data_IF_348859676916
#
_entry.id   IF_348859676916
#
_cell.length_a   1.000
_cell.length_b   1.000
_cell.length_c   1.000
_cell.angle_alpha   90.00
_cell.angle_beta   90.00
_cell.angle_gamma   90.00
#
_symmetry.space_group_name_H-M   'P 1'
#
loop_
_entity.id
_entity.type
_entity.pdbx_description
1 polymer ?
#
# COMPACT_ATOMS: atom_id res chain seq x y z
N UNK A 1 67.50 17.39 -6.82
CA UNK A 1 67.98 17.75 -5.53
C UNK A 1 66.04 18.52 -5.13
N UNK A 2 65.36 18.20 -4.46
CA UNK A 2 64.55 16.62 -4.83
C UNK A 2 63.34 16.74 -5.07
N UNK A 3 62.51 16.62 -6.20
CA UNK A 3 61.15 16.43 -6.20
C UNK A 3 60.52 14.93 -6.00
N UNK A 4 59.90 14.61 -4.75
CA UNK A 4 59.10 13.18 -4.62
C UNK A 4 58.16 13.22 -5.28
N UNK A 5 58.35 12.16 -6.58
CA UNK A 5 57.04 11.88 -7.42
C UNK A 5 56.36 10.71 -6.19
N UNK A 6 55.25 11.56 -5.95
CA UNK A 6 54.25 10.51 -5.22
C UNK A 6 53.69 9.44 -6.25
N UNK A 7 53.97 8.39 -6.36
CA UNK A 7 53.18 7.26 -7.20
C UNK A 7 52.47 6.52 -6.24
N UNK A 8 51.09 7.30 -6.20
CA UNK A 8 49.97 6.86 -5.70
C UNK A 8 48.65 6.96 -6.48
N UNK A 9 48.66 6.10 -8.17
CA UNK A 9 47.85 6.56 -8.96
C UNK A 9 46.77 5.50 -8.83
N UNK A 10 46.04 4.74 -8.35
CA UNK A 10 45.44 3.75 -8.71
C UNK A 10 45.70 3.01 -10.13
N UNK A 11 45.89 2.04 -10.31
CA UNK A 11 46.24 1.65 -11.28
C UNK A 11 44.82 0.22 -11.65
N UNK A 12 44.09 1.17 -12.15
CA UNK A 12 42.30 0.30 -12.55
C UNK A 12 43.38 -0.98 -14.02
N UNK A 13 43.38 -2.07 -13.19
CA UNK A 13 44.11 -3.44 -14.15
C UNK A 13 42.49 -3.36 -14.88
N UNK A 14 42.58 -3.71 -16.10
CA UNK A 14 41.62 -4.16 -17.08
C UNK A 14 41.56 -5.56 -16.33
N UNK A 15 40.15 -5.68 -16.66
CA UNK A 15 39.73 -7.66 -16.29
C UNK A 15 38.67 -7.55 -17.54
N UNK A 16 38.87 -7.96 -19.18
CA UNK A 16 37.87 -8.27 -20.08
C UNK A 16 37.77 -9.20 -20.59
N UNK A 17 36.96 -9.90 -20.11
CA UNK A 17 36.74 -11.32 -21.06
C UNK A 17 35.86 -11.20 -22.37
N UNK A 18 36.82 -10.99 -23.37
CA UNK A 18 36.20 -11.36 -24.93
C UNK A 18 34.86 -11.77 -25.03
N UNK A 19 34.65 -11.47 -25.63
CA UNK A 19 33.18 -11.59 -26.98
C UNK A 19 33.13 -12.82 -27.27
N UNK A 20 31.85 -13.53 -26.88
CA UNK A 20 31.51 -14.63 -27.88
C UNK A 20 30.54 -14.29 -28.85
N UNK A 21 30.42 -14.22 -29.82
CA UNK A 21 29.78 -14.29 -31.08
C UNK A 21 28.35 -15.00 -31.09
N UNK A 22 27.21 -14.61 -30.97
CA UNK A 22 26.13 -15.22 -31.26
C UNK A 22 24.86 -14.54 -31.94
N UNK A 23 24.99 -14.46 -33.47
CA UNK A 23 23.68 -13.49 -34.00
C UNK A 23 22.54 -14.65 -33.89
N UNK A 24 21.52 -14.20 -34.49
CA UNK A 24 20.03 -14.42 -34.04
C UNK A 24 19.45 -15.89 -34.47
N UNK A 25 19.11 -17.07 -33.64
CA UNK A 25 18.21 -18.45 -34.17
C UNK A 25 17.01 -18.00 -34.13
N UNK A 26 16.19 -18.20 -34.95
CA UNK A 26 14.89 -17.82 -35.38
C UNK A 26 13.98 -18.96 -34.40
N UNK A 27 13.44 -18.76 -33.44
CA UNK A 27 12.59 -19.91 -33.28
C UNK A 27 11.17 -19.47 -32.62
N UNK A 28 10.05 -20.01 -33.68
CA UNK A 28 8.54 -20.24 -33.84
C UNK A 28 8.09 -19.90 -32.61
N UNK A 29 6.44 -19.29 -33.01
CA UNK A 29 5.37 -19.62 -32.40
C UNK A 29 5.20 -21.05 -31.97
N UNK A 30 4.50 -20.84 -30.56
CA UNK A 30 3.34 -21.86 -30.01
C UNK A 30 1.79 -21.23 -30.85
N UNK A 31 1.22 -21.56 -31.54
CA UNK A 31 -0.31 -21.21 -32.05
C UNK A 31 -0.91 -21.62 -30.19
N UNK A 32 -2.24 -21.09 -29.91
CA UNK A 32 -3.04 -21.67 -29.56
C UNK A 32 -3.08 -22.52 -27.93
N UNK A 33 -3.05 -21.59 -27.20
CA UNK A 33 -3.56 -22.63 -25.80
C UNK A 33 -4.66 -21.86 -25.24
N UNK A 34 -6.17 -22.57 -25.59
CA UNK A 34 -7.47 -22.10 -24.73
C UNK A 34 -6.95 -22.32 -23.49
N UNK A 35 -6.63 -21.57 -22.68
CA UNK A 35 -6.91 -21.84 -20.99
C UNK A 35 -8.08 -21.38 -20.44
N UNK A 36 -8.72 -22.04 -20.61
CA UNK A 36 -10.17 -22.05 -20.13
C UNK A 36 -10.54 -20.82 -19.35
N UNK A 37 -11.68 -20.20 -19.18
CA UNK A 37 -12.19 -19.39 -18.34
C UNK A 37 -12.12 -19.91 -16.70
N UNK A 38 -11.66 -18.92 -16.01
CA UNK A 38 -12.38 -19.20 -14.33
C UNK A 38 -13.08 -19.53 -14.58
N UNK A 39 -13.68 -20.89 -13.79
CA UNK A 39 -14.97 -21.00 -12.76
C UNK A 39 -15.14 -19.93 -12.22
N UNK A 40 -16.33 -19.52 -12.81
CA UNK A 40 -17.00 -18.45 -11.65
C UNK A 40 -17.79 -19.25 -10.84
N UNK A 41 -17.64 -18.54 -9.57
CA UNK A 41 -18.37 -19.86 -8.29
C UNK A 41 -19.32 -19.88 -8.88
N UNK A 42 -19.64 -21.09 -9.03
CA UNK A 42 -21.22 -21.63 -8.92
C UNK A 42 -22.12 -20.16 -7.51
N UNK A 43 -23.06 -20.03 -8.34
CA UNK A 43 -24.63 -19.02 -7.36
C UNK A 43 -24.78 -21.07 -6.46
N UNK A 44 -23.86 -20.70 -5.28
CA UNK A 44 -24.52 -21.79 -4.09
C UNK A 44 -25.67 -21.46 -4.19
N UNK A 45 -26.13 -22.99 -3.85
CA UNK A 45 -27.82 -23.26 -3.79
C UNK A 45 -28.12 -22.63 -2.88
N UNK A 46 -29.58 -22.05 -3.01
CA UNK A 46 -30.96 -22.04 -2.36
C UNK A 46 -31.06 -21.69 -1.08
N UNK A 47 -30.21 -20.73 -0.40
CA UNK A 47 -30.77 -20.14 0.94
C UNK A 47 -31.94 -19.33 0.23
N UNK A 48 -33.27 -19.93 -0.12
CA UNK A 48 -34.42 -19.10 -0.11
C UNK A 48 -34.19 -18.64 1.29
N UNK A 49 -34.27 -17.29 1.46
CA UNK A 49 -34.28 -16.20 2.69
C UNK A 49 -36.07 -15.54 2.25
N UNK A 50 -36.45 -17.10 2.84
CA UNK A 50 -37.94 -16.42 3.22
C UNK A 50 -37.98 -15.24 3.41
N UNK A 51 -38.05 -14.23 3.13
CA UNK A 51 -38.00 -12.74 3.79
C UNK A 51 -38.61 -12.22 2.59
N UNK A 52 -38.96 -12.48 1.24
CA UNK A 52 -40.11 -11.86 0.40
C UNK A 52 -41.73 -12.46 1.30
N UNK A 53 -42.48 -11.32 1.76
CA UNK A 53 -44.04 -11.35 2.10
C UNK A 53 -44.59 -13.00 1.59
N UNK A 54 -44.85 -13.58 1.59
CA UNK A 54 -45.83 -14.63 0.97
C UNK A 54 -46.74 -14.52 -0.07
N UNK A 55 -46.46 -14.33 -1.58
CA UNK A 55 -47.79 -13.97 -2.45
C UNK A 55 -48.63 -14.93 -2.41
N UNK A 56 -48.23 -16.17 -1.98
CA UNK A 56 -49.41 -17.54 -1.60
C UNK A 56 -50.44 -17.12 -0.05
N UNK A 57 -49.59 -16.50 0.40
CA UNK A 57 -50.44 -16.27 1.93
C UNK A 57 -51.98 -15.91 2.00
N UNK A 58 -52.43 -15.32 1.10
CA UNK A 58 -53.71 -15.09 1.15
C UNK A 58 -54.44 -16.80 0.33
N UNK A 59 -54.06 -16.99 -0.28
CA UNK A 59 -54.21 -18.35 -1.04
C UNK A 59 -54.30 -19.39 0.08
N UNK A 60 -53.12 -19.27 1.22
CA UNK A 60 -52.82 -20.57 1.83
C UNK A 60 -53.79 -20.65 3.35
N UNK A 61 -54.24 -19.21 3.47
CA UNK A 61 -55.25 -18.41 4.66
C UNK A 61 -56.39 -19.40 4.10
N UNK A 62 -56.89 -18.36 2.95
CA UNK A 62 -58.12 -19.06 2.41
C UNK A 62 -58.27 -20.76 2.39
N UNK A 63 -57.47 -21.12 1.96
CA UNK A 63 -57.17 -22.94 1.62
C UNK A 63 -57.06 -23.71 2.85
N UNK A 64 -56.70 -22.97 4.17
CA UNK A 64 -56.69 -23.32 5.21
C UNK A 64 -57.85 -23.47 6.16
N UNK A 65 -58.72 -22.06 6.20
CA UNK A 65 -60.67 -21.76 6.35
C UNK A 65 -61.39 -22.90 5.70
N UNK A 66 -61.35 -23.22 4.45
CA UNK A 66 -62.30 -24.02 3.58
C UNK A 66 -61.50 -25.59 4.33
N UNK A 67 -60.26 -26.13 4.54
CA UNK A 67 -60.14 -27.24 4.80
C UNK A 67 -60.97 -27.49 6.46
N UNK A 68 -60.58 -26.21 7.14
CA UNK A 68 -61.63 -26.46 8.57
C UNK A 68 -62.98 -26.93 8.08
N UNK A 69 -63.48 -25.86 7.53
CA UNK A 69 -65.05 -25.65 7.35
C UNK A 69 -65.33 -27.09 6.14
N UNK A 70 -64.74 -27.75 5.31
CA UNK A 70 -65.10 -28.80 4.96
C UNK A 70 -65.04 -30.31 5.78
N UNK A 71 -64.07 -30.21 6.81
CA UNK A 71 -63.71 -30.80 7.67
C UNK A 71 -65.08 -30.95 8.67
N UNK A 72 -65.84 -29.89 9.18
CA UNK A 72 -66.81 -29.68 10.01
C UNK A 72 -67.85 -30.23 9.49
N UNK A 73 -68.13 -30.52 8.02
CA UNK A 73 -69.47 -31.03 7.36
C UNK A 73 -69.61 -32.49 6.90
N UNK A 74 -70.81 -33.04 6.63
CA UNK A 74 -71.23 -34.32 6.49
C UNK A 74 -70.31 -34.78 4.84
N UNK A 75 -70.19 -36.13 5.03
CA UNK A 75 -69.07 -36.38 3.50
C UNK A 75 -69.74 -35.59 2.97
N UNK A 76 -71.20 -35.92 2.83
CA UNK A 76 -72.26 -36.49 1.02
C UNK A 76 -71.85 -34.25 1.04
N UNK A 77 -71.66 -33.65 1.81
CA UNK A 77 -72.09 -32.21 1.72
C UNK A 77 -70.32 -31.61 1.31
N UNK A 78 -69.31 -31.89 1.74
CA UNK A 78 -68.40 -32.26 0.96
C UNK A 78 -67.95 -32.65 -0.33
N UNK A 79 -68.29 -33.26 -0.79
CA UNK A 79 -67.81 -33.85 -2.24
C UNK A 79 -69.06 -32.86 -3.58
N UNK A 80 -69.82 -32.46 -3.01
CA UNK A 80 -70.71 -31.99 -3.48
C UNK A 80 -70.84 -30.18 -3.64
N UNK A 81 -69.70 -29.48 -2.59
CA UNK A 81 -69.39 -27.94 -2.55
C UNK A 81 -67.80 -27.75 -3.48
N UNK A 82 -67.47 -26.84 -4.42
CA UNK A 82 -66.48 -26.66 -5.23
C UNK A 82 -65.50 -25.59 -4.29
N UNK A 83 -64.32 -25.87 -4.07
CA UNK A 83 -63.26 -25.26 -3.00
C UNK A 83 -63.42 -23.76 -3.96
N UNK A 84 -63.09 -23.67 -5.10
CA UNK A 84 -62.61 -22.46 -5.78
C UNK A 84 -63.46 -21.68 -5.91
N UNK A 85 -64.97 -21.90 -6.01
CA UNK A 85 -66.30 -20.89 -5.46
C UNK A 85 -66.10 -20.90 -3.87
N UNK A 86 -66.16 -21.31 -3.31
CA UNK A 86 -65.97 -21.13 -2.00
C UNK A 86 -65.10 -20.26 -1.30
N UNK A 87 -63.79 -20.20 -2.27
CA UNK A 87 -62.43 -19.32 -1.76
C UNK A 87 -63.05 -17.64 -2.69
N UNK A 88 -64.06 -18.04 -3.50
CA UNK A 88 -64.21 -16.86 -4.04
C UNK A 88 -65.53 -16.08 -3.62
N UNK A 89 -66.14 -16.99 -2.61
CA UNK A 89 -66.95 -16.81 -2.04
C UNK A 89 -66.28 -15.81 -0.45
N UNK A 90 -65.49 -16.72 0.05
CA UNK A 90 -64.96 -16.15 1.17
C UNK A 90 -64.51 -14.58 0.55
N UNK A 91 -63.13 -14.72 -0.07
CA UNK A 91 -62.56 -13.55 -0.51
C UNK A 91 -64.01 -12.57 -0.73
N UNK A 92 -65.14 -12.71 -1.25
CA UNK A 92 -66.38 -11.21 -1.98
C UNK A 92 -66.97 -10.89 -0.43
N UNK A 93 -66.75 -12.07 0.43
CA UNK A 93 -67.65 -11.82 2.00
C UNK A 93 -66.45 -11.21 3.29
N UNK A 94 -65.32 -11.14 2.67
CA UNK A 94 -64.58 -10.69 3.98
C UNK A 94 -64.75 -8.92 3.10
N UNK A 95 -64.29 -8.03 4.51
CA UNK A 95 -64.33 -6.90 4.69
C UNK A 95 -63.63 -5.82 3.45
N UNK A 96 -64.14 -4.49 2.81
CA UNK A 96 -63.05 -4.27 1.50
C UNK A 96 -62.05 -3.47 2.46
N UNK A 97 -62.08 -3.47 3.53
CA UNK A 97 -60.48 -2.95 5.13
C UNK A 97 -59.47 -3.85 5.12
N UNK A 98 -60.09 -5.28 5.03
CA UNK A 98 -58.63 -6.38 5.31
C UNK A 98 -58.64 -6.74 3.74
N UNK A 99 -59.24 -6.92 2.80
CA UNK A 99 -58.64 -6.83 1.29
C UNK A 99 -57.77 -6.03 0.85
N UNK A 100 -57.91 -4.70 1.53
CA UNK A 100 -57.23 -3.36 0.68
C UNK A 100 -55.55 -3.72 1.48
N UNK A 101 -55.73 -4.20 3.21
CA UNK A 101 -54.63 -4.92 3.80
C UNK A 101 -53.80 -6.06 2.96
N UNK A 102 -54.44 -6.72 2.66
CA UNK A 102 -53.71 -8.05 2.36
C UNK A 102 -53.16 -7.40 0.58
N UNK A 103 -53.82 -6.75 0.02
CA UNK A 103 -53.17 -6.55 -1.39
C UNK A 103 -52.17 -5.12 -1.16
N UNK A 104 -52.25 -4.61 -0.02
CA UNK A 104 -51.26 -3.61 0.75
C UNK A 104 -49.76 -4.13 1.15
N UNK A 105 -50.08 -5.11 1.85
CA UNK A 105 -49.28 -6.18 2.13
C UNK A 105 -48.28 -6.89 1.09
N UNK A 106 -48.88 -7.42 -0.19
CA UNK A 106 -48.41 -8.31 -1.07
C UNK A 106 -47.65 -6.83 -1.62
N UNK A 107 -48.30 -5.87 -2.14
CA UNK A 107 -47.79 -5.12 -2.82
C UNK A 107 -46.36 -3.75 -2.33
N UNK A 108 -46.51 -3.98 -1.14
CA UNK A 108 -45.88 -3.61 -0.02
C UNK A 108 -44.47 -4.40 0.29
N UNK A 109 -44.47 -5.50 -0.20
CA UNK A 109 -43.73 -6.60 -0.35
C UNK A 109 -42.92 -6.69 -1.61
N UNK A 110 -43.57 -6.95 -2.94
CA UNK A 110 -43.19 -6.34 -4.52
C UNK A 110 -42.11 -5.09 -4.31
N UNK A 111 -43.00 -4.25 -3.98
CA UNK A 111 -42.72 -2.32 -4.20
C UNK A 111 -41.24 -2.18 -3.10
N UNK A 112 -40.84 -3.04 -1.79
CA UNK A 112 -39.97 -3.04 -1.06
C UNK A 112 -38.42 -3.71 -1.89
N UNK A 113 -39.01 -5.15 -2.47
CA UNK A 113 -38.10 -6.22 -3.70
C UNK A 113 -37.32 -4.79 -4.52
N UNK A 114 -38.55 -4.17 -5.53
CA UNK A 114 -38.13 -3.40 -6.24
C UNK A 114 -37.06 -2.31 -5.86
N UNK A 115 -37.55 -1.10 -5.37
CA UNK A 115 -36.60 -0.60 -4.19
C UNK A 115 -35.33 -1.28 -4.00
N UNK A 116 -35.30 -2.47 -3.59
CA UNK A 116 -33.55 -3.16 -3.32
C UNK A 116 -33.33 -3.60 -4.80
N UNK A 117 -33.28 -4.14 -5.47
CA UNK A 117 -33.21 -4.22 -6.58
C UNK A 117 -33.00 -2.91 -7.58
N UNK A 118 -33.53 -1.44 -7.58
CA UNK A 118 -33.11 -0.42 -7.74
C UNK A 118 -31.90 0.20 -7.31
N UNK A 119 -31.61 0.13 -5.58
CA UNK A 119 -30.57 0.72 -4.96
C UNK A 119 -29.42 0.21 -5.26
N UNK A 120 -29.33 -1.10 -5.39
CA UNK A 120 -28.58 -2.41 -5.78
C UNK A 120 -27.88 -1.98 -7.42
N UNK A 121 -28.84 -1.79 -8.30
CA UNK A 121 -28.33 -1.55 -9.86
C UNK A 121 -28.13 -0.10 -9.61
N UNK A 122 -28.20 0.96 -8.33
CA UNK A 122 -27.94 2.57 -8.54
C UNK A 122 -26.19 2.35 -8.27
N UNK A 123 -26.14 1.56 -6.79
CA UNK A 123 -25.19 1.01 -6.23
C UNK A 123 -23.84 0.87 -7.59
N UNK A 124 -24.13 -0.63 -8.09
CA UNK A 124 -22.89 -1.26 -9.12
C UNK A 124 -23.12 -0.17 -10.17
N UNK A 125 -23.90 0.57 -10.69
CA UNK A 125 -24.00 1.73 -11.61
C UNK A 125 -22.53 3.13 -11.02
N UNK A 126 -23.01 3.37 -9.69
CA UNK A 126 -21.74 3.87 -9.47
C UNK A 126 -20.67 3.32 -8.80
N UNK A 127 -19.92 2.38 -8.45
CA UNK A 127 -19.13 1.34 -8.65
C UNK A 127 -18.62 1.29 -10.43
N UNK A 128 -19.24 0.86 -11.09
CA UNK A 128 -18.78 1.04 -12.86
C UNK A 128 -18.41 2.48 -13.18
N UNK A 129 -18.84 3.68 -12.53
CA UNK A 129 -18.27 4.59 -12.92
C UNK A 129 -17.12 5.17 -12.22
N UNK A 130 -17.13 4.79 -11.06
CA UNK A 130 -16.01 5.22 -10.07
C UNK A 130 -14.94 4.22 -11.10
N UNK A 131 -15.29 2.85 -11.14
CA UNK A 131 -13.91 2.24 -11.94
C UNK A 131 -13.55 2.79 -13.21
N UNK A 132 -14.72 3.50 -14.30
CA UNK A 132 -14.27 4.07 -15.41
C UNK A 132 -13.68 4.96 -15.33
N UNK A 133 -13.85 5.65 -14.09
CA UNK A 133 -13.24 6.59 -13.67
C UNK A 133 -11.62 6.94 -13.60
N UNK A 134 -11.53 5.77 -12.38
CA UNK A 134 -9.93 5.46 -12.24
C UNK A 134 -8.99 4.92 -13.46
N UNK A 135 -9.98 4.38 -13.90
CA UNK A 135 -9.34 3.43 -15.36
C UNK A 135 -8.65 4.70 -16.25
N UNK A 136 -9.51 5.71 -16.25
CA UNK A 136 -9.38 6.90 -17.18
C UNK A 136 -8.15 7.98 -16.15
N UNK A 137 -8.31 8.05 -15.18
CA UNK A 137 -7.15 9.21 -14.61
C UNK A 137 -5.56 8.04 -14.69
N UNK A 138 -5.98 6.51 -14.23
CA UNK A 138 -4.53 5.61 -14.55
C UNK A 138 -4.29 5.73 -16.42
N UNK A 139 -5.05 5.74 -17.43
CA UNK A 139 -4.44 6.43 -19.08
C UNK A 139 -4.11 7.36 -19.05
N UNK A 140 -4.34 8.06 -18.13
CA UNK A 140 -3.68 9.98 -17.79
C UNK A 140 -2.31 9.74 -17.24
N UNK A 141 -2.31 9.09 -16.47
CA UNK A 141 -1.12 8.77 -15.42
C UNK A 141 -0.22 8.05 -16.26
N UNK A 142 -0.66 7.07 -17.20
CA UNK A 142 0.49 6.27 -17.97
C UNK A 142 1.01 7.23 -19.17
N UNK A 143 0.00 8.14 -20.08
CA UNK A 143 0.85 8.80 -20.95
C UNK A 143 1.46 9.61 -20.61
N UNK A 144 1.34 10.46 -19.38
CA UNK A 144 2.63 11.66 -18.65
C UNK A 144 3.42 10.96 -18.20
N UNK A 145 3.36 9.92 -17.81
CA UNK A 145 5.13 8.43 -17.87
C UNK A 145 5.80 8.61 -18.76
N UNK A 146 4.69 8.67 -20.02
CA UNK A 146 5.45 8.31 -21.42
C UNK A 146 6.21 9.64 -21.48
N UNK A 147 5.39 10.53 -21.54
CA UNK A 147 5.76 12.33 -22.29
C UNK A 147 7.16 12.49 -21.38
N UNK A 148 7.16 12.04 -20.19
CA UNK A 148 8.07 12.17 -18.98
C UNK A 148 9.51 11.52 -19.68
N UNK A 149 9.37 9.96 -19.45
CA UNK A 149 10.53 9.25 -20.20
C UNK A 149 10.99 9.81 -21.29
N UNK A 150 10.11 9.82 -22.52
CA UNK A 150 10.82 10.73 -23.61
C UNK A 150 11.16 12.12 -23.76
N UNK A 151 10.74 12.77 -22.91
CA UNK A 151 11.69 13.90 -22.22
C UNK A 151 13.24 14.00 -22.02
N UNK A 152 13.03 12.92 -21.08
CA UNK A 152 14.36 12.78 -20.30
C UNK A 152 15.31 11.54 -20.79
N UNK A 153 14.55 10.91 -22.02
CA UNK A 153 15.28 10.13 -23.24
C UNK A 153 16.02 10.98 -24.56
N UNK A 154 15.14 12.07 -24.25
CA UNK A 154 15.90 13.22 -25.28
C UNK A 154 17.17 14.12 -25.01
N UNK A 155 16.46 14.50 -23.33
CA UNK A 155 17.98 15.40 -22.84
C UNK A 155 19.07 14.22 -22.66
N UNK A 156 18.58 12.83 -22.58
CA UNK A 156 19.72 11.97 -22.37
C UNK A 156 20.95 12.07 -23.77
N UNK A 157 20.01 12.20 -24.85
CA UNK A 157 20.98 11.91 -26.01
C UNK A 157 21.24 13.58 -26.44
N UNK A 158 21.06 14.35 -26.17
CA UNK A 158 21.67 15.39 -26.14
C UNK A 158 22.44 16.39 -25.30
N UNK A 159 22.91 15.25 -23.43
CA UNK A 159 23.80 15.05 -23.03
C UNK A 159 24.56 14.47 -23.72
N UNK A 160 24.74 13.17 -24.15
CA UNK A 160 25.77 12.52 -24.30
C UNK A 160 25.83 12.96 -26.11
N UNK A 161 25.76 13.57 -26.84
CA UNK A 161 26.00 14.61 -28.04
C UNK A 161 26.54 15.77 -27.37
N UNK A 162 26.98 16.28 -26.51
CA UNK A 162 27.54 17.19 -25.88
C UNK A 162 28.75 16.76 -25.42
N UNK A 163 28.71 15.53 -24.80
CA UNK A 163 29.68 14.80 -24.27
C UNK A 163 30.48 14.41 -25.44
N UNK A 164 30.39 13.47 -26.42
CA UNK A 164 30.58 13.39 -27.46
C UNK A 164 31.65 14.45 -28.34
N UNK A 165 30.99 15.24 -28.20
CA UNK A 165 31.31 17.34 -28.67
C UNK A 165 32.74 17.40 -28.20
N UNK A 166 32.92 17.42 -26.74
CA UNK A 166 33.82 17.81 -25.81
C UNK A 166 34.62 16.83 -25.97
N UNK A 167 34.19 15.33 -26.00
CA UNK A 167 35.91 14.74 -25.82
C UNK A 167 36.53 15.02 -27.39
N UNK A 168 35.90 15.40 -28.48
CA UNK A 168 36.13 15.36 -30.18
C UNK A 168 37.18 16.96 -29.34
N UNK A 169 36.65 17.51 -29.02
CA UNK A 169 37.45 18.86 -28.84
C UNK A 169 38.44 18.55 -27.71
N UNK A 170 38.52 17.38 -27.07
CA UNK A 170 39.83 17.28 -25.89
C UNK A 170 40.45 16.51 -26.54
N UNK A 171 40.66 15.41 -27.65
CA UNK A 171 41.33 15.40 -28.19
C UNK A 171 42.07 15.93 -29.46
N UNK A 172 41.26 16.94 -30.37
CA UNK A 172 41.84 18.17 -31.02
C UNK A 172 42.78 18.64 -30.03
N UNK A 173 42.44 19.71 -29.20
CA UNK A 173 43.35 19.83 -28.12
C UNK A 173 44.88 19.28 -28.08
N UNK A 174 44.54 18.03 -27.35
CA UNK A 174 45.69 17.62 -26.96
C UNK A 174 46.41 17.37 -28.57
N UNK A 175 45.93 17.14 -29.90
CA UNK A 175 47.06 16.77 -30.72
C UNK A 175 47.63 18.03 -30.98
N UNK A 176 46.76 19.14 -30.83
CA UNK A 176 47.57 20.51 -30.71
C UNK A 176 48.61 20.61 -29.82
N UNK A 177 48.21 20.40 -28.59
CA UNK A 177 49.03 20.57 -27.52
C UNK A 177 50.51 19.26 -28.08
N UNK A 178 50.58 18.28 -28.51
CA UNK A 178 51.53 17.43 -29.03
C UNK A 178 52.06 18.36 -30.52
N UNK A 179 51.42 18.90 -31.43
CA UNK A 179 52.28 19.86 -32.66
C UNK A 179 53.06 20.82 -31.50
N UNK A 180 52.30 21.66 -30.70
CA UNK A 180 52.68 22.40 -30.23
C UNK A 180 54.17 21.77 -28.97
N UNK A 181 54.30 20.97 -28.80
CA UNK A 181 55.38 20.26 -27.95
C UNK A 181 56.75 20.13 -29.16
N UNK A 182 56.17 19.30 -30.14
CA UNK A 182 56.82 19.25 -31.32
C UNK A 182 57.41 20.11 -31.99
N UNK A 183 56.62 21.46 -31.95
CA UNK A 183 57.69 22.66 -32.64
C UNK A 183 58.60 23.41 -31.51
N UNK A 184 58.15 23.42 -30.34
CA UNK A 184 58.56 23.86 -29.25
C UNK A 184 59.99 23.36 -29.19
N UNK A 185 60.00 21.63 -29.47
CA UNK A 185 61.52 20.84 -29.41
C UNK A 185 62.37 21.52 -30.34
N UNK A 186 61.58 21.53 -31.99
CA UNK A 186 62.42 21.44 -32.96
C UNK A 186 62.86 23.22 -32.91
N UNK A 187 62.29 23.95 -32.65
CA UNK A 187 62.86 25.39 -32.13
C UNK A 187 64.12 25.67 -31.19
N UNK A 188 63.87 24.59 -30.24
CA UNK A 188 64.93 24.45 -29.04
C UNK A 188 66.02 23.58 -29.98
N UNK A 189 65.99 22.94 -30.82
CA UNK A 189 67.45 22.39 -31.44
C UNK A 189 67.70 23.07 -32.31
N UNK A 190 67.30 24.23 -32.85
CA UNK A 190 67.65 24.99 -34.38
C UNK A 190 68.54 26.52 -33.37
N UNK A 191 67.74 26.29 -32.31
CA UNK A 191 68.70 27.40 -31.54
C UNK A 191 70.29 26.75 -30.81
N UNK A 192 69.94 25.63 -30.54
CA UNK A 192 71.09 24.83 -29.92
C UNK A 192 72.22 24.92 -31.37
N UNK A 193 71.96 24.46 -32.55
CA UNK A 193 72.45 24.38 -34.09
C UNK A 193 73.07 26.09 -34.37
N UNK A 194 72.03 27.16 -34.09
CA UNK A 194 72.30 28.07 -34.51
C UNK A 194 73.49 28.80 -33.05
N UNK A 195 73.13 28.30 -31.87
CA UNK A 195 74.66 28.72 -30.77
C UNK A 195 75.75 27.79 -31.40
N UNK A 196 75.89 26.62 -32.02
CA UNK A 196 76.98 26.41 -32.05
C UNK A 196 77.64 26.50 -33.18
N UNK A 197 76.83 27.21 -34.30
CA UNK A 197 77.49 27.65 -35.54
C UNK A 197 77.69 29.46 -35.26
N UNK A 198 76.93 30.07 -34.10
CA UNK A 198 78.04 31.04 -33.97
C UNK A 198 79.06 31.00 -32.71
N UNK A 199 79.32 30.10 -31.99
CA UNK A 199 80.49 29.26 -31.56
C UNK A 199 81.46 29.49 -32.37
N UNK A 200 81.18 28.41 -33.94
CA UNK A 200 81.86 27.88 -34.90
C UNK A 200 82.54 29.02 -35.38
N UNK A 201 81.84 29.80 -35.77
CA UNK A 201 81.64 31.87 -36.73
C UNK A 201 82.90 32.54 -35.81
N UNK A 202 82.62 32.24 -34.12
CA UNK A 202 83.62 32.92 -33.31
C UNK A 202 84.98 32.48 -33.82
N UNK A 203 84.81 30.81 -33.87
CA UNK A 203 86.11 30.25 -34.56
C UNK A 203 86.99 30.86 -35.53
N UNK A 204 85.82 30.77 -36.64
CA UNK A 204 86.70 31.36 -37.90
C UNK A 204 87.02 32.89 -37.92
N UNK A 205 86.31 33.68 -37.22
CA UNK A 205 86.70 35.26 -37.24
C UNK A 205 88.13 35.37 -36.12
N UNK A 206 88.17 34.25 -35.21
CA UNK A 206 89.61 34.79 -34.54
C UNK A 206 90.36 34.25 -35.33
N UNK A 207 89.96 33.16 -36.02
CA UNK A 207 91.36 32.21 -37.22
C UNK A 207 91.48 33.61 -38.16
N UNK A 208 90.40 34.10 -38.40
CA UNK A 208 90.14 35.60 -39.28
C UNK A 208 90.85 36.80 -38.83
N UNK A 209 90.78 36.87 -37.68
CA UNK A 209 91.32 38.38 -36.85
C UNK A 209 92.77 37.46 -37.02
N UNK A 210 93.62 36.32 -36.25
CA UNK A 210 94.97 36.29 -36.56
C UNK A 210 95.73 36.35 -38.23
N UNK A 211 94.56 35.48 -39.69
CA UNK A 211 94.83 36.01 -40.63
C UNK A 211 94.75 37.58 -41.18
N UNK A 212 94.07 38.06 -40.56
CA UNK A 212 93.88 39.86 -40.83
C UNK A 212 95.03 40.97 -39.64
N UNK A 213 95.37 40.42 -38.45
CA UNK A 213 96.17 40.59 -37.22
C UNK A 213 97.63 40.58 -38.30
N UNK A 214 98.11 39.66 -39.07
CA UNK A 214 99.07 39.43 -40.01
C UNK A 214 98.64 40.51 -41.14
N UNK A 215 97.20 40.74 -41.65
CA UNK A 215 97.36 41.94 -42.69
C UNK A 215 96.88 43.45 -42.23
N UNK A 216 96.93 43.31 -40.95
CA UNK A 216 96.10 45.03 -40.58
C UNK A 216 97.15 45.43 -39.49
N UNK A 217 98.34 45.03 -39.43
CA UNK A 217 99.83 45.54 -39.37
C UNK A 217 99.55 46.56 -40.52
N UNK A 218 98.81 46.22 -41.32
CA UNK A 218 99.29 47.13 -43.18
C UNK A 218 98.10 48.89 -42.81
N UNK A 219 97.05 48.51 -42.25
CA UNK A 219 96.54 49.76 -41.68
C UNK A 219 95.90 50.27 -40.84
N UNK A 220 95.50 51.40 -40.42
CA UNK A 220 94.53 51.47 -39.15
C UNK A 220 93.32 52.90 -39.62
N UNK A 221 92.53 52.51 -39.16
CA UNK A 221 91.41 53.15 -38.56
C UNK A 221 90.92 54.85 -39.37
N UNK A 222 89.82 55.38 -39.08
CA UNK A 222 88.59 54.87 -38.01
C UNK A 222 87.48 55.96 -38.27
N UNK A 223 85.67 55.33 -38.04
CA UNK A 223 85.06 56.50 -38.21
C UNK A 223 84.13 56.23 -37.42
N UNK A 224 83.16 57.54 -37.05
CA UNK A 224 82.04 58.09 -36.13
C UNK A 224 80.50 57.79 -36.96
N UNK A 225 80.24 57.08 -37.57
CA UNK A 225 79.27 56.49 -38.29
C UNK A 225 78.21 55.30 -37.77
N UNK A 226 79.38 54.47 -36.80
CA UNK A 226 78.35 53.97 -36.14
C UNK A 226 78.08 53.72 -34.70
N UNK A 227 78.34 55.36 -34.46
CA UNK A 227 77.21 55.77 -33.56
C UNK A 227 76.29 55.74 -33.50
N UNK A 228 75.46 56.86 -34.95
CA UNK A 228 74.16 56.63 -35.63
C UNK A 228 73.59 55.51 -35.61
N UNK A 229 74.55 54.77 -36.70
CA UNK A 229 73.79 53.32 -36.84
C UNK A 229 73.80 52.11 -35.31
N UNK A 230 73.90 52.67 -34.14
CA UNK A 230 74.01 52.04 -32.91
C UNK A 230 72.52 52.54 -32.22
N UNK A 231 72.19 53.99 -32.42
CA UNK A 231 70.91 54.93 -31.81
C UNK A 231 69.95 54.52 -32.85
N UNK A 232 70.13 53.99 -33.94
CA UNK A 232 68.69 53.56 -34.89
C UNK A 232 68.30 51.63 -34.57
N UNK A 233 69.73 51.17 -34.64
CA UNK A 233 69.28 49.90 -34.00
C UNK A 233 68.46 49.82 -32.40
N UNK A 234 69.21 50.17 -31.28
CA UNK A 234 68.54 50.85 -30.39
C UNK A 234 66.95 51.02 -30.32
N UNK A 235 66.90 52.12 -31.41
CA UNK A 235 65.23 52.32 -31.77
C UNK A 235 64.27 50.79 -32.09
N UNK A 236 65.07 50.52 -32.82
CA UNK A 236 64.28 49.22 -33.70
C UNK A 236 64.12 48.32 -32.48
N UNK A 237 65.32 48.15 -31.52
CA UNK A 237 65.13 47.06 -30.26
C UNK A 237 63.76 47.70 -29.31
N UNK A 238 64.18 48.64 -29.29
CA UNK A 238 62.68 49.40 -28.65
C UNK A 238 61.17 48.90 -28.90
N UNK A 239 61.37 49.28 -30.20
CA UNK A 239 60.43 49.52 -30.98
C UNK A 239 59.57 47.78 -30.50
N UNK A 240 60.45 46.57 -31.47
CA UNK A 240 60.48 45.46 -31.50
C UNK A 240 59.85 44.94 -29.77
N UNK A 241 61.01 45.44 -28.62
CA UNK A 241 60.14 45.28 -27.31
C UNK A 241 58.84 45.48 -26.92
N UNK A 242 58.53 46.48 -27.55
CA UNK A 242 57.41 47.40 -26.89
C UNK A 242 56.35 46.60 -27.57
N UNK A 243 56.39 46.35 -28.83
CA UNK A 243 55.11 45.51 -29.58
C UNK A 243 54.94 44.24 -28.85
N UNK A 244 56.19 43.45 -28.13
CA UNK A 244 55.91 42.58 -27.06
C UNK A 244 55.45 42.54 -26.51
N UNK A 245 55.86 43.78 -25.76
CA UNK A 245 54.66 44.15 -24.35
C UNK A 245 53.07 44.09 -24.88
N UNK A 246 52.66 44.83 -25.44
CA UNK A 246 51.68 45.01 -26.45
C UNK A 246 50.86 44.21 -26.25
N UNK A 247 51.56 42.67 -27.01
CA UNK A 247 51.04 41.77 -27.85
C UNK A 247 50.72 40.68 -25.80
N UNK A 248 51.89 40.49 -25.22
CA UNK A 248 51.81 40.48 -23.79
C UNK A 248 50.71 40.97 -22.74
N UNK A 249 50.25 41.92 -23.00
CA UNK A 249 49.11 42.75 -22.10
C UNK A 249 47.71 41.75 -22.80
N UNK A 250 47.64 42.29 -24.02
CA UNK A 250 46.83 41.84 -24.71
C UNK A 250 46.32 40.04 -24.52
N UNK A 251 47.41 39.72 -24.46
CA UNK A 251 47.05 38.01 -24.24
C UNK A 251 46.55 37.76 -22.35
N UNK A 252 47.75 38.59 -21.54
CA UNK A 252 47.06 38.91 -20.26
C UNK A 252 45.79 39.08 -20.17
N UNK A 253 45.02 40.04 -21.20
CA UNK A 253 44.06 41.16 -20.48
C UNK A 253 42.63 39.81 -21.03
N UNK A 254 42.56 39.26 -22.45
CA UNK A 254 42.66 38.12 -22.75
C UNK A 254 41.79 37.21 -21.87
N UNK A 255 43.38 36.20 -21.06
CA UNK A 255 43.60 35.49 -20.21
C UNK A 255 42.80 35.88 -18.71
N UNK A 256 42.69 37.03 -18.69
CA UNK A 256 42.09 37.52 -17.28
C UNK A 256 40.84 37.39 -17.65
N UNK A 257 39.97 38.07 -18.86
CA UNK A 257 38.77 37.58 -19.00
C UNK A 257 37.84 35.94 -19.41
N UNK A 258 39.05 35.59 -19.79
CA UNK A 258 38.67 34.29 -19.66
C UNK A 258 38.63 33.42 -18.60
N UNK A 259 39.51 33.88 -17.42
CA UNK A 259 39.20 33.25 -15.59
C UNK A 259 38.00 34.03 -15.39
N UNK A 260 37.99 35.26 -15.61
CA UNK A 260 36.53 36.02 -15.01
C UNK A 260 35.05 35.08 -15.28
N UNK A 261 34.63 34.67 -16.51
CA UNK A 261 34.15 33.88 -17.27
C UNK A 261 33.97 32.36 -16.47
N UNK A 262 35.18 31.64 -16.16
CA UNK A 262 35.34 30.07 -15.72
C UNK A 262 34.65 30.75 -14.42
N UNK A 263 35.62 31.79 -13.65
CA UNK A 263 34.95 32.48 -12.55
C UNK A 263 33.10 32.62 -12.30
N UNK A 264 32.89 33.45 -12.87
CA UNK A 264 31.36 33.21 -13.10
C UNK A 264 30.38 31.89 -13.42
N UNK A 265 30.98 30.91 -14.38
CA UNK A 265 30.19 29.54 -14.85
C UNK A 265 30.18 29.16 -13.89
N UNK A 266 31.44 28.47 -12.98
CA UNK A 266 31.42 27.84 -11.46
C UNK A 266 30.61 28.61 -10.50
N UNK A 267 30.71 29.74 -10.02
CA UNK A 267 29.34 30.19 -9.20
C UNK A 267 28.17 30.14 -9.63
N UNK A 268 28.20 29.73 -11.14
CA UNK A 268 26.28 29.24 -11.36
C UNK A 268 25.98 28.11 -11.32
N UNK A 269 27.10 27.48 -11.31
CA UNK A 269 27.02 25.82 -11.33
C UNK A 269 27.04 25.50 -9.47
N UNK A 270 27.62 26.21 -8.90
CA UNK A 270 27.63 26.14 -7.61
C UNK A 270 26.04 26.62 -6.94
N UNK A 271 25.87 27.83 -7.35
CA UNK A 271 24.45 28.14 -6.92
C UNK A 271 23.49 26.98 -7.57
N UNK A 272 23.48 26.79 -9.01
CA UNK A 272 22.30 25.28 -9.04
C UNK A 272 22.73 24.07 -8.39
N UNK A 273 23.59 23.83 -7.83
CA UNK A 273 23.99 22.62 -7.07
C UNK A 273 23.19 23.16 -5.58
N UNK A 274 23.35 23.85 -5.63
CA UNK A 274 22.89 24.33 -3.94
C UNK A 274 21.46 24.35 -4.28
N UNK A 275 20.55 25.29 -5.22
CA UNK A 275 19.23 25.18 -5.19
C UNK A 275 18.83 23.59 -5.63
N UNK A 276 19.31 22.46 -6.08
CA UNK A 276 19.42 21.19 -6.61
C UNK A 276 19.07 20.43 -5.05
N UNK A 277 20.38 21.17 -3.74
CA UNK A 277 20.54 20.24 -2.41
C UNK A 277 19.61 20.63 -1.67
N UNK A 278 18.60 22.23 -2.17
CA UNK A 278 17.57 22.39 -1.17
C UNK A 278 16.34 21.50 -2.31
N UNK A 279 15.86 21.54 -2.95
CA UNK A 279 14.57 20.71 -3.81
C UNK A 279 14.84 19.36 -2.77
N UNK A 280 16.33 18.57 -2.67
CA UNK A 280 16.64 16.91 -1.84
C UNK A 280 15.97 17.24 -0.89
N UNK A 281 16.36 17.94 -0.46
CA UNK A 281 15.95 18.49 1.64
C UNK A 281 14.88 18.21 1.32
N UNK A 282 13.98 19.27 0.80
CA UNK A 282 12.88 19.10 0.70
C UNK A 282 11.88 17.90 0.68
N UNK A 283 12.26 17.09 -0.24
CA UNK A 283 12.06 15.70 -1.06
C UNK A 283 11.89 15.13 0.36
N UNK A 284 13.31 14.69 0.77
CA UNK A 284 13.56 14.28 2.36
C UNK A 284 12.60 14.50 3.49
N UNK A 285 12.12 16.07 3.27
CA UNK A 285 11.33 16.51 4.63
C UNK A 285 10.24 15.69 4.01
N UNK A 286 9.78 16.05 3.48
CA UNK A 286 8.44 15.09 3.01
C UNK A 286 8.12 13.43 3.07
N UNK A 287 9.49 12.89 2.66
CA UNK A 287 9.61 11.73 2.65
C UNK A 287 9.52 11.00 4.48
N UNK A 288 9.90 11.96 5.39
CA UNK A 288 10.28 11.37 6.35
C UNK A 288 8.22 11.79 6.88
N UNK A 289 7.83 12.92 6.60
CA UNK A 289 6.25 13.09 6.95
C UNK A 289 5.48 11.78 6.02
N UNK A 290 5.80 11.29 4.72
CA UNK A 290 4.80 10.27 4.24
C UNK A 290 5.52 9.05 5.39
N UNK A 291 6.32 8.37 5.83
CA UNK A 291 7.07 7.18 6.48
C UNK A 291 6.14 7.45 8.05
N UNK A 292 5.93 8.77 8.64
CA UNK A 292 5.20 9.27 9.97
C UNK A 292 3.68 8.53 9.51
N UNK A 293 3.54 9.24 8.68
CA UNK A 293 1.93 8.98 8.13
C UNK A 293 1.24 7.25 7.72
N UNK A 294 2.65 6.97 7.42
CA UNK A 294 2.18 5.09 7.00
C UNK A 294 2.19 4.38 8.22
N UNK A 295 3.45 4.84 9.55
CA UNK A 295 3.26 4.00 10.41
C UNK A 295 2.26 4.06 11.20
N UNK A 296 1.87 5.12 11.29
CA UNK A 296 0.37 5.38 12.12
C UNK A 296 -1.03 4.74 11.43
N UNK A 297 -0.74 4.76 9.93
CA UNK A 297 -1.84 3.71 9.49
C UNK A 297 -1.55 2.49 9.53
N UNK A 298 -0.01 1.97 9.52
CA UNK A 298 0.18 0.76 10.09
C UNK A 298 -0.49 0.26 11.27
N UNK A 299 -0.11 1.15 11.75
CA UNK A 299 -0.69 0.85 13.78
C UNK A 299 -2.06 0.88 13.93
N UNK A 300 -2.83 1.76 13.42
CA UNK A 300 -4.31 1.30 12.96
C UNK A 300 -4.64 0.55 12.23
N UNK A 301 -3.84 -0.46 11.90
CA UNK A 301 -4.64 -1.49 10.71
C UNK A 301 -4.49 -2.50 11.73
N UNK A 302 -3.65 -2.25 12.50
CA UNK A 302 -3.36 -3.47 13.52
C UNK A 302 -4.04 -3.38 14.60
N UNK A 303 -4.51 -2.76 14.60
CA UNK A 303 -5.57 -2.29 15.95
C UNK A 303 -7.19 -2.69 15.58
N UNK A 304 -7.35 -2.50 13.95
CA UNK A 304 -8.54 -2.37 13.69
C UNK A 304 -8.89 -4.36 13.46
N UNK A 305 -7.26 -4.70 13.55
CA UNK A 305 -7.13 -6.31 13.14
C UNK A 305 -7.27 -6.67 14.10
N UNK A 306 -6.70 -6.60 15.55
CA UNK A 306 -6.88 -7.13 16.24
C UNK A 306 -7.79 -6.98 17.41
N UNK A 307 -8.98 -5.68 17.13
CA UNK A 307 -10.43 -5.71 17.44
C UNK A 307 -11.43 -6.34 16.57
N UNK A 308 -11.23 -7.14 15.40
CA UNK A 308 -11.79 -7.89 14.16
C UNK A 308 -11.40 -9.64 14.67
N UNK A 309 -10.46 -9.72 15.67
CA UNK A 309 -9.73 -11.24 15.58
C UNK A 309 -10.54 -11.38 17.36
N UNK A 310 -10.83 -9.96 18.13
CA UNK A 310 -11.48 -10.46 19.16
C UNK A 310 -12.91 -10.08 19.32
N UNK A 311 -13.34 -9.51 18.23
CA UNK A 311 -15.14 -9.69 17.97
C UNK A 311 -15.11 -11.24 17.23
N UNK A 312 -14.48 -11.71 16.33
CA UNK A 312 -14.79 -13.34 15.90
C UNK A 312 -14.56 -13.63 16.70
N UNK A 313 -13.41 -13.82 18.06
CA UNK A 313 -13.06 -14.74 19.05
C UNK A 313 -14.43 -15.09 20.14
N UNK A 314 -15.06 -13.62 20.24
CA UNK A 314 -16.75 -13.32 21.19
C UNK A 314 -17.70 -13.87 19.99
N UNK A 315 -17.94 -13.68 18.98
CA UNK A 315 -18.50 -14.54 18.13
C UNK A 315 -18.45 -16.20 18.34
N UNK A 316 -17.34 -16.66 18.17
CA UNK A 316 -16.94 -17.84 18.28
C UNK A 316 -17.49 -19.07 19.72
N UNK A 317 -17.17 -17.76 20.60
CA UNK A 317 -17.38 -18.21 21.86
C UNK A 317 -19.25 -18.03 22.46
N UNK A 318 -19.74 -17.47 21.62
CA UNK A 318 -21.55 -17.51 21.60
C UNK A 318 -22.04 -18.28 21.12
N UNK A 319 -21.33 -18.55 19.50
CA UNK A 319 -21.73 -19.61 18.93
C UNK A 319 -21.97 -21.03 19.93
N UNK A 320 -20.38 -21.44 20.29
CA UNK A 320 -20.30 -22.60 21.03
C UNK A 320 -21.18 -22.58 22.14
N UNK A 321 -21.78 -21.37 23.06
CA UNK A 321 -22.17 -21.53 24.03
C UNK A 321 -24.29 -21.43 23.71
N UNK A 322 -24.55 -21.02 21.96
CA UNK A 322 -26.11 -21.19 21.69
C UNK A 322 -25.44 -22.84 21.38
N UNK A 323 -24.58 -23.60 20.72
CA UNK A 323 -24.82 -24.76 20.56
C UNK A 323 -24.89 -25.89 21.57
N UNK A 324 -24.39 -25.70 22.98
CA UNK A 324 -24.28 -25.99 24.15
C UNK A 324 -25.71 -26.19 24.52
N UNK A 325 -26.58 -24.70 24.53
CA UNK A 325 -27.85 -24.55 25.04
C UNK A 325 -28.61 -25.32 23.94
N UNK A 326 -29.07 -24.89 23.29
CA UNK A 326 -29.48 -26.13 21.94
C UNK A 326 -29.61 -27.34 22.35
N UNK A 327 -28.07 -28.41 22.20
CA UNK A 327 -28.11 -29.55 22.61
C UNK A 327 -28.80 -29.84 23.76
N UNK A 328 -28.50 -29.03 25.14
CA UNK A 328 -29.28 -29.17 26.18
C UNK A 328 -31.07 -29.33 26.08
N UNK A 329 -31.07 -28.45 25.75
CA UNK A 329 -32.63 -28.34 25.24
C UNK A 329 -33.26 -29.72 24.21
N UNK A 330 -32.65 -29.97 23.23
CA UNK A 330 -32.69 -31.12 22.63
C UNK A 330 -32.42 -32.30 23.67
N UNK A 331 -31.78 -32.47 24.30
CA UNK A 331 -31.60 -33.52 25.40
C UNK A 331 -33.33 -33.39 26.48
N UNK A 332 -33.04 -32.63 26.65
CA UNK A 332 -34.79 -31.84 27.75
C UNK A 332 -35.55 -32.42 27.04
N UNK A 333 -36.44 -32.19 25.91
CA UNK A 333 -37.11 -32.41 24.49
C UNK A 333 -37.17 -34.11 24.56
N UNK A 334 -36.34 -34.79 24.43
CA UNK A 334 -35.78 -35.83 24.42
C UNK A 334 -36.65 -37.14 25.59
N UNK A 335 -35.90 -36.10 26.45
CA UNK A 335 -36.40 -36.96 28.45
C UNK A 335 -37.76 -36.72 28.92
N UNK A 336 -38.14 -35.24 28.04
CA UNK A 336 -39.85 -35.39 28.44
C UNK A 336 -40.28 -36.00 27.49
N UNK A 337 -40.46 -36.55 26.12
CA UNK A 337 -40.82 -37.00 24.93
C UNK A 337 -41.18 -38.57 25.76
N UNK A 338 -39.44 -39.03 26.30
CA UNK A 338 -39.52 -40.53 26.44
C UNK A 338 -40.07 -40.19 28.21
N UNK A 339 -40.61 -39.48 29.09
CA UNK A 339 -41.18 -39.71 29.94
C UNK A 339 -43.04 -39.41 29.62
N UNK A 340 -43.55 -38.54 28.60
CA UNK A 340 -44.53 -38.80 28.39
C UNK A 340 -45.09 -39.96 28.41
N UNK A 341 -43.91 -40.67 27.13
CA UNK A 341 -44.20 -41.80 25.95
C UNK A 341 -44.51 -43.10 27.60
N UNK A 342 -43.84 -43.22 29.05
CA UNK A 342 -43.86 -44.11 29.94
C UNK A 342 -45.24 -44.05 30.77
N UNK A 343 -45.31 -42.17 30.98
CA UNK A 343 -46.63 -41.87 31.58
C UNK A 343 -47.45 -42.35 30.72
N UNK A 344 -48.34 -41.70 29.67
CA UNK A 344 -49.28 -42.17 28.60
C UNK A 344 -49.28 -44.28 28.52
N UNK A 345 -47.88 -44.64 28.70
CA UNK A 345 -47.94 -46.50 28.60
C UNK A 345 -48.67 -46.76 30.04
N UNK A 346 -48.16 -46.35 31.31
CA UNK A 346 -48.51 -46.80 32.51
C UNK A 346 -49.91 -46.44 32.71
N UNK A 347 -50.30 -45.14 32.54
CA UNK A 347 -51.50 -44.63 32.18
C UNK A 347 -52.88 -45.45 31.32
N UNK A 348 -52.18 -46.11 30.48
CA UNK A 348 -52.89 -47.04 29.50
C UNK A 348 -53.08 -48.44 30.43
N UNK A 349 -52.30 -48.89 30.93
CA UNK A 349 -51.56 -50.26 31.55
C UNK A 349 -53.17 -50.31 32.71
N UNK A 350 -53.30 -49.04 33.35
CA UNK A 350 -54.13 -48.58 34.62
C UNK A 350 -55.05 -48.31 33.95
N UNK A 351 -55.85 -47.33 32.81
CA UNK A 351 -56.92 -47.80 32.78
C UNK A 351 -57.52 -49.06 31.57
N UNK A 352 -56.86 -49.54 31.52
CA UNK A 352 -57.14 -51.19 31.20
C UNK A 352 -57.36 -52.08 32.44
N UNK A 353 -56.57 -52.06 33.29
CA UNK A 353 -56.93 -52.56 34.79
C UNK A 353 -57.95 -51.97 35.33
N UNK A 354 -57.94 -51.26 35.06
CA UNK A 354 -59.61 -50.61 35.76
C UNK A 354 -60.80 -50.58 35.18
N UNK A 355 -60.67 -51.04 33.80
CA UNK A 355 -61.59 -51.70 32.97
C UNK A 355 -62.04 -53.17 33.33
N UNK A 356 -61.07 -53.95 33.36
CA UNK A 356 -60.96 -55.18 33.65
C UNK A 356 -61.40 -55.37 35.10
N UNK A 357 -61.20 -54.73 36.04
CA UNK A 357 -62.01 -54.88 37.16
C UNK A 357 -63.01 -54.11 37.48
N UNK A 358 -63.55 -53.19 36.54
CA UNK A 358 -64.93 -52.87 36.85
C UNK A 358 -65.91 -53.66 36.01
N UNK A 359 -65.26 -54.43 34.86
CA UNK A 359 -65.85 -55.21 34.35
C UNK A 359 -66.09 -56.90 35.16
N UNK A 360 -65.17 -57.27 36.45
CA UNK A 360 -65.23 -57.92 37.30
C UNK A 360 -65.90 -57.90 38.18
N UNK A 361 -66.02 -56.32 38.65
CA UNK A 361 -67.03 -55.82 39.47
C UNK A 361 -68.74 -56.17 39.21
N UNK A 362 -68.66 -55.96 37.29
CA UNK A 362 -69.90 -55.80 37.13
C UNK A 362 -70.58 -57.27 36.66
N UNK A 363 -69.02 -58.39 36.55
CA UNK A 363 -69.89 -59.97 36.50
C UNK A 363 -70.06 -60.25 38.05
N UNK A 364 -69.44 -59.81 38.75
CA UNK A 364 -69.71 -59.97 40.49
C UNK A 364 -70.65 -59.33 40.83
N UNK A 365 -71.58 -58.65 40.35
CA UNK A 365 -72.70 -57.41 40.60
C UNK A 365 -73.75 -57.98 40.61
N UNK A 366 -73.98 -59.48 40.43
CA UNK A 366 -75.32 -59.67 40.64
C UNK A 366 -75.03 -61.14 41.53
N UNK A 367 -75.10 -60.88 43.19
CA UNK A 367 -75.70 -61.12 44.21
C UNK A 367 -75.33 -60.44 45.34
N UNK A 368 -76.33 -60.09 46.60
CA UNK A 368 -76.29 -58.89 47.68
C UNK A 368 -75.48 -59.27 48.73
N UNK A 369 -75.10 -58.76 49.76
CA UNK A 369 -74.93 -58.57 51.22
C UNK A 369 -74.26 -59.95 52.05
N UNK A 370 -73.60 -59.54 52.66
CA UNK A 370 -72.75 -58.73 53.90
C UNK A 370 -71.94 -58.97 54.86
N UNK A 371 -71.60 -57.78 55.29
CA UNK A 371 -70.43 -57.74 56.82
C UNK A 371 -70.07 -58.69 57.60
N UNK A 372 -68.93 -58.58 57.85
CA UNK A 372 -68.50 -59.16 58.94
C UNK A 372 -67.06 -58.15 59.37
N UNK A 373 -67.23 -57.09 60.20
CA UNK A 373 -66.13 -56.77 61.04
C UNK A 373 -64.63 -56.94 61.46
N UNK A 374 -64.01 -55.90 62.12
CA UNK A 374 -62.33 -55.94 62.63
C UNK A 374 -61.68 -56.81 63.07
N UNK A 375 -60.39 -56.37 63.59
CA UNK A 375 -59.53 -55.12 63.29
C UNK A 375 -57.83 -55.53 63.47
N UNK A 376 -57.22 -54.56 63.43
CA UNK A 376 -55.46 -54.34 64.20
C UNK A 376 -54.93 -55.52 63.66
N UNK A 377 -53.61 -54.66 62.68
CA UNK A 377 -52.14 -54.51 63.66
C UNK A 377 -51.23 -54.60 62.41
N UNK A 378 -49.95 -53.58 62.85
CA UNK A 378 -48.70 -53.36 61.76
C UNK A 378 -48.22 -54.70 62.05
N UNK A 379 -47.07 -54.68 61.47
CA UNK A 379 -45.80 -55.23 61.72
C UNK A 379 -44.68 -54.32 61.38
N UNK A 380 -43.72 -53.94 62.17
CA UNK A 380 -42.51 -53.28 62.15
C UNK A 380 -41.40 -54.16 61.24
N UNK A 381 -39.77 -53.68 60.98
CA UNK A 381 -38.54 -53.96 60.90
C UNK A 381 -38.50 -54.34 59.47
N UNK A 382 -37.41 -54.22 58.73
CA UNK A 382 -35.99 -53.11 59.45
C UNK A 382 -34.79 -53.21 58.04
N UNK A 383 -34.38 -51.84 57.80
CA UNK A 383 -32.60 -51.80 57.09
C UNK A 383 -32.90 -52.32 55.69
N UNK A 384 -31.39 -51.69 55.49
CA UNK A 384 -30.57 -50.65 55.35
C UNK A 384 -30.64 -49.48 53.95
N UNK A 385 -29.74 -48.58 54.18
CA UNK A 385 -29.59 -47.71 53.02
C UNK A 385 -28.41 -48.05 52.12
N UNK A 386 -28.38 -47.51 50.71
CA UNK A 386 -27.34 -47.45 50.06
C UNK A 386 -26.91 -45.49 49.68
N UNK A 387 -25.69 -45.40 50.63
CA UNK A 387 -25.10 -43.96 50.43
C UNK A 387 -24.96 -43.13 49.29
N UNK A 388 -26.16 -42.19 49.22
CA UNK A 388 -25.45 -41.12 48.56
C UNK A 388 -24.50 -40.28 48.93
N UNK A 389 -23.16 -40.21 48.53
CA UNK A 389 -22.09 -39.37 48.59
C UNK A 389 -22.20 -37.89 48.31
N UNK A 390 -22.45 -37.26 49.71
CA UNK A 390 -22.25 -35.74 49.50
C UNK A 390 -21.17 -35.27 48.53
N UNK A 391 -21.83 -34.72 47.19
CA UNK A 391 -21.29 -34.04 46.57
C UNK A 391 -21.15 -32.51 46.94
N UNK A 392 -19.79 -32.57 47.70
CA UNK A 392 -19.80 -30.77 48.11
C UNK A 392 -20.32 -29.51 47.21
N UNK A 393 -21.22 -28.94 47.93
CA UNK A 393 -21.84 -27.44 46.58
C UNK A 393 -20.20 -26.73 46.55
N UNK A 394 -20.25 -26.72 45.19
CA UNK A 394 -18.86 -25.39 45.35
C UNK A 394 -19.51 -24.49 46.10
N UNK A 395 -18.53 -23.86 46.37
CA UNK A 395 -18.68 -22.86 47.34
C UNK A 395 -18.49 -21.86 46.03
N UNK A 396 -19.89 -20.81 45.91
CA UNK A 396 -19.56 -19.60 45.42
C UNK A 396 -18.86 -18.96 45.77
N UNK A 397 -17.74 -18.82 44.76
CA UNK A 397 -16.40 -17.62 44.99
C UNK A 397 -16.93 -16.35 45.43
N UNK A 398 -16.79 -16.11 46.52
CA UNK A 398 -17.72 -14.22 47.51
C UNK A 398 -16.63 -13.53 46.83
N UNK A 399 -15.45 -13.73 46.07
CA UNK A 399 -14.59 -12.63 45.14
C UNK A 399 -15.37 -11.92 43.92
N UNK A 400 -16.59 -12.27 43.83
CA UNK A 400 -17.32 -11.38 42.37
C UNK A 400 -17.72 -10.50 42.93
N UNK A 401 -17.37 -9.57 44.20
CA UNK A 401 -17.12 -8.22 44.42
C UNK A 401 -15.53 -7.48 44.99
N UNK A 402 -15.09 -8.11 43.67
CA UNK A 402 -13.59 -7.26 42.92
C UNK A 402 -14.48 -5.81 42.83
N UNK A 403 -15.36 -4.75 43.06
CA UNK A 403 -15.50 -3.49 42.74
C UNK A 403 -14.18 -2.45 43.42
N UNK A 404 -13.27 -3.43 43.81
CA UNK A 404 -11.73 -3.17 44.07
C UNK A 404 -10.98 -2.14 42.81
N UNK A 405 -12.02 -1.99 41.36
CA UNK A 405 -11.01 -1.24 40.49
C UNK A 405 -12.44 0.28 40.30
N UNK A 406 -13.63 -0.08 41.10
CA UNK A 406 -14.23 1.13 40.70
C UNK A 406 -13.99 1.62 42.36
N UNK A 407 -13.42 1.18 43.35
CA UNK A 407 -13.01 2.20 44.45
C UNK A 407 -11.88 2.17 45.12
N UNK A 408 -11.10 2.99 44.59
CA UNK A 408 -10.04 3.60 45.56
C UNK A 408 -9.55 4.92 45.16
N UNK A 409 -8.98 5.90 45.80
CA UNK A 409 -9.48 7.04 45.61
C UNK A 409 -8.15 7.87 44.93
N UNK A 410 -8.06 9.04 43.99
CA UNK A 410 -7.92 9.77 43.79
C UNK A 410 -6.43 10.41 44.84
N UNK A 411 -5.62 10.48 44.23
CA UNK A 411 -4.02 10.97 44.69
C UNK A 411 -2.69 10.11 44.72
N UNK A 412 -2.05 9.80 43.61
CA UNK A 412 -0.86 9.89 43.52
C UNK A 412 -0.55 10.53 42.25
N UNK A 413 -0.08 11.82 42.10
CA UNK A 413 0.73 12.53 40.93
C UNK A 413 2.01 11.72 40.50
N UNK A 414 1.92 11.21 39.34
CA UNK A 414 2.64 10.23 39.09
C UNK A 414 3.44 11.20 38.27
N UNK A 415 4.45 11.90 38.78
CA UNK A 415 5.42 13.38 37.68
C UNK A 415 5.82 12.80 36.38
N UNK A 416 5.89 11.64 36.19
CA UNK A 416 6.51 11.05 34.93
C UNK A 416 5.69 10.70 34.01
N UNK A 417 4.02 10.81 34.34
CA UNK A 417 3.07 10.48 33.08
C UNK A 417 1.77 11.25 33.41
N UNK A 418 2.01 11.96 32.42
CA UNK A 418 1.23 13.26 31.76
C UNK A 418 1.65 14.20 31.04
N UNK A 419 0.61 14.51 29.96
CA UNK A 419 1.02 15.44 28.60
C UNK A 419 1.65 16.37 29.28
N UNK A 420 3.00 17.03 29.09
CA UNK A 420 3.45 18.48 29.09
C UNK A 420 3.32 19.35 27.76
N UNK A 421 2.27 20.07 28.38
CA UNK A 421 1.70 21.33 27.60
C UNK A 421 3.02 22.02 26.91
N UNK A 422 3.64 22.19 25.65
CA UNK A 422 4.68 22.77 24.86
C UNK A 422 4.98 24.21 25.54
N UNK A 423 6.31 24.31 25.89
CA UNK A 423 6.05 25.89 25.93
C UNK A 423 5.71 27.08 24.82
N UNK A 424 4.45 28.02 25.49
CA UNK A 424 4.04 28.58 24.72
C UNK A 424 5.01 29.57 24.28
N UNK A 425 5.44 29.80 22.50
CA UNK A 425 6.45 31.00 22.52
C UNK A 425 5.86 32.54 22.40
N UNK A 426 7.25 32.91 22.80
CA UNK A 426 6.42 34.69 22.98
C UNK A 426 5.89 35.17 21.47
N UNK A 427 4.01 35.80 21.73
CA UNK A 427 3.68 36.72 21.20
C UNK A 427 4.84 37.45 20.87
N UNK A 428 4.39 37.69 19.53
CA UNK A 428 5.52 38.55 18.66
C UNK A 428 4.89 40.00 18.69
N UNK A 429 4.98 40.74 19.24
CA UNK A 429 4.46 42.20 19.20
C UNK A 429 4.79 43.03 18.62
N UNK A 430 5.57 42.54 17.00
CA UNK A 430 5.93 43.63 16.29
C UNK A 430 4.94 44.19 15.61
N UNK A 431 4.43 45.63 16.26
CA UNK A 431 3.53 46.54 15.58
C UNK A 431 4.42 46.61 13.92
N UNK A 432 5.13 46.62 13.56
CA UNK A 432 6.00 46.78 12.22
C UNK A 432 4.99 45.71 11.38
N UNK A 433 4.03 44.64 11.59
CA UNK A 433 3.88 43.73 10.98
C UNK A 433 2.16 44.19 10.23
N UNK A 434 1.41 45.06 11.26
CA UNK A 434 0.50 45.53 11.12
C UNK A 434 -0.03 46.71 10.59
N UNK A 435 1.46 47.58 9.45
CA UNK A 435 1.00 48.96 8.57
C UNK A 435 1.82 48.13 7.29
N UNK A 436 0.81 47.54 7.12
CA UNK A 436 0.87 47.03 5.51
C UNK A 436 -0.77 46.87 4.86
N UNK A 437 -1.46 48.33 5.40
CA UNK A 437 -2.17 48.68 4.59
C UNK A 437 -2.70 49.62 4.65
#
# INVERSE_FOLDING_TARGET
MDEEYDSSLPTYAADSPAAASNAPEEAQAPASDETAAAPRPAPDDTVTEKTAGDPDLPGDLFDAVIKLFNDTLPDFVKDSLSTDRQRQFIYNALDESLRTRLDNAVAGADRSQIQKLRNERDSLLGQIEEMQADSGRADSLAQEIKRVQLSADRQKRALCDRVNDLESQVTSLQSEKERILTRRHATAEIQGLKNDIATRDEEITSLKGQIQELSSRETSAPDNSGEIERLQAEVERQTTLREQLEMKVKMTDAMMNELRSQTAEARQELAKAQEGMAVVNEIQAQLDKFEDVKKRKDERIAELQDALRAMTGERDEIASRLEKTTADNESLRRTIENNLYNQANSENRLRREIKELKQQLETSGNTPVETSQQPVQQPAQQAPAPKRRSRRKPRVDENLDNTDWLASPSKKSDADFGYHEPPHSPINTNDAQLSLF
#
